data_IF_736724994480
#
_entry.id   IF_736724994480
#
_cell.length_a   1.000
_cell.length_b   1.000
_cell.length_c   1.000
_cell.angle_alpha   90.00
_cell.angle_beta   90.00
_cell.angle_gamma   90.00
#
_symmetry.space_group_name_H-M   'P 1'
#
loop_
_entity.id
_entity.type
_entity.pdbx_description
1 polymer ?
#
# COMPACT_ATOMS: atom_id res chain seq x y z
N UNK A 1 13.11 20.19 1.49
CA UNK A 1 13.22 18.80 2.48
C UNK A 1 14.43 18.24 2.35
N UNK A 2 14.93 18.06 2.98
CA UNK A 2 16.13 16.96 3.13
C UNK A 2 15.69 15.76 3.28
N UNK A 3 15.84 15.45 2.03
CA UNK A 3 15.16 13.75 1.94
C UNK A 3 16.18 12.99 3.04
N UNK A 4 15.92 12.25 4.03
CA UNK A 4 16.42 11.03 4.36
C UNK A 4 16.18 10.20 3.36
N UNK A 5 17.93 9.59 3.87
CA UNK A 5 17.83 8.44 2.88
C UNK A 5 17.76 6.90 3.92
N UNK A 6 17.45 6.07 2.78
CA UNK A 6 17.20 4.59 3.71
C UNK A 6 18.25 3.69 3.89
N UNK A 7 18.12 2.73 4.67
CA UNK A 7 19.19 1.79 4.78
C UNK A 7 19.69 1.20 3.08
N UNK A 8 19.03 1.51 2.22
CA UNK A 8 19.14 0.92 0.46
C UNK A 8 20.01 2.28 0.02
N UNK A 9 20.14 3.35 0.81
CA UNK A 9 20.80 4.55 0.04
C UNK A 9 19.30 5.18 -0.45
N UNK A 10 18.22 4.73 -0.89
CA UNK A 10 17.03 5.62 -1.72
C UNK A 10 16.89 7.29 -1.22
N UNK A 11 16.20 7.82 -1.58
CA UNK A 11 15.09 8.65 -0.61
C UNK A 11 13.78 8.24 -0.24
N UNK A 12 13.84 8.19 0.95
CA UNK A 12 12.72 7.85 1.51
C UNK A 12 11.27 8.18 0.46
N UNK A 13 11.08 9.00 0.28
CA UNK A 13 9.83 9.22 -0.94
C UNK A 13 10.11 8.27 -2.21
N UNK A 14 11.04 7.61 -2.64
CA UNK A 14 10.81 6.66 -3.50
C UNK A 14 11.48 5.29 -3.04
N UNK A 15 11.70 5.35 -1.85
CA UNK A 15 11.33 3.70 -1.24
C UNK A 15 10.09 3.98 -0.68
N UNK A 16 9.08 4.87 -0.20
CA UNK A 16 7.58 4.78 0.30
C UNK A 16 6.85 4.08 -1.50
N UNK A 17 7.13 5.11 -2.31
CA UNK A 17 6.33 4.88 -3.49
C UNK A 17 6.60 2.95 -4.13
N UNK A 18 7.63 2.53 -3.48
CA UNK A 18 8.50 1.18 -3.98
C UNK A 18 7.79 0.06 -3.23
N UNK A 19 7.35 0.87 -1.77
CA UNK A 19 6.60 -0.74 -1.33
C UNK A 19 5.44 -0.92 -1.96
N UNK A 20 4.61 -0.03 -2.68
CA UNK A 20 3.51 -0.71 -3.69
C UNK A 20 3.79 -1.19 -5.24
N UNK A 21 4.98 -0.63 -5.62
CA UNK A 21 5.56 -1.99 -6.77
C UNK A 21 4.62 -3.24 -6.87
N UNK A 22 5.47 -3.50 -5.65
CA UNK A 22 5.05 -5.02 -6.42
C UNK A 22 4.04 -5.76 -5.13
N UNK A 23 2.76 -5.26 -4.93
CA UNK A 23 1.79 -4.79 -3.66
C UNK A 23 2.28 -5.13 -2.74
N UNK A 24 1.84 -6.05 -1.66
CA UNK A 24 2.26 -6.84 -0.46
C UNK A 24 3.37 -7.21 -0.12
N UNK A 25 4.19 -7.55 -1.19
CA UNK A 25 5.28 -8.79 -1.41
C UNK A 25 6.45 -7.52 -1.14
N UNK A 26 6.34 -6.45 -1.81
CA UNK A 26 7.51 -5.05 -1.46
C UNK A 26 7.20 -4.41 -0.57
N UNK A 27 5.53 -4.26 0.02
CA UNK A 27 5.36 -3.62 1.25
C UNK A 27 6.46 -4.24 2.35
N UNK A 28 6.10 -5.60 2.46
CA UNK A 28 6.52 -6.34 3.72
C UNK A 28 8.12 -5.94 4.12
N UNK A 29 9.01 -6.28 2.65
CA UNK A 29 10.13 -6.42 2.50
C UNK A 29 10.50 -4.73 2.91
N UNK A 30 9.89 -3.56 2.47
CA UNK A 30 9.98 -2.23 2.67
C UNK A 30 10.26 -2.25 4.25
N UNK A 31 8.51 -2.84 4.62
CA UNK A 31 8.45 -3.17 6.43
C UNK A 31 9.44 -3.65 7.08
N UNK A 32 10.24 -4.69 7.11
CA UNK A 32 10.71 -5.60 7.46
C UNK A 32 12.24 -5.07 7.50
N UNK A 33 13.04 -4.48 6.42
CA UNK A 33 14.16 -3.79 6.32
C UNK A 33 14.13 -2.85 6.89
N UNK A 34 13.18 -1.82 7.25
CA UNK A 34 13.72 -0.51 7.36
C UNK A 34 13.35 0.60 8.76
N UNK A 35 13.92 0.06 9.47
CA UNK A 35 13.68 -0.08 11.26
C UNK A 35 13.31 1.22 11.43
N UNK A 36 14.60 2.07 10.74
CA UNK A 36 14.22 3.62 11.88
C UNK A 36 13.24 4.57 10.53
N UNK A 37 13.62 4.06 9.44
CA UNK A 37 12.57 5.59 8.85
C UNK A 37 11.12 5.18 9.06
N UNK A 38 10.93 5.42 9.94
CA UNK A 38 9.00 5.90 10.32
C UNK A 38 8.27 5.86 8.95
N UNK A 39 8.41 6.97 7.87
CA UNK A 39 7.76 6.99 6.85
C UNK A 39 7.70 5.91 5.91
N UNK A 40 9.28 5.34 5.16
CA UNK A 40 8.80 4.23 4.75
C UNK A 40 8.14 2.82 5.46
N UNK A 41 8.18 2.81 6.74
CA UNK A 41 7.75 1.73 7.47
C UNK A 41 5.81 1.96 7.31
N UNK A 42 5.39 2.90 6.98
CA UNK A 42 4.35 3.52 7.45
C UNK A 42 3.83 3.17 6.07
N UNK A 43 4.19 3.15 4.55
CA UNK A 43 3.75 2.78 3.58
C UNK A 43 4.06 1.26 3.44
N UNK A 44 5.08 0.72 4.16
CA UNK A 44 5.52 -0.63 4.36
C UNK A 44 3.95 -1.42 4.31
N UNK A 45 4.05 -1.02 5.52
CA UNK A 45 2.91 -1.50 6.32
C UNK A 45 1.34 -1.50 5.88
N UNK A 46 1.10 0.16 5.17
CA UNK A 46 0.10 0.17 4.41
C UNK A 46 -0.32 -0.40 2.99
N UNK A 47 0.68 -0.40 2.43
CA UNK A 47 0.91 -1.28 1.56
C UNK A 47 1.05 -3.06 1.70
N UNK A 48 1.31 -3.61 2.82
CA UNK A 48 1.18 -5.17 2.99
C UNK A 48 -0.49 -5.66 3.69
N UNK A 49 -1.16 -4.63 4.29
CA UNK A 49 -2.58 -4.60 4.77
C UNK A 49 -3.33 -4.67 3.59
N UNK A 50 -3.14 -3.74 2.78
CA UNK A 50 -4.45 -2.71 1.60
C UNK A 50 -4.23 -3.72 0.57
N UNK A 51 -3.08 -4.81 0.45
CA UNK A 51 -3.24 -5.65 -0.85
C UNK A 51 -3.59 -7.10 -0.04
N UNK A 52 -3.54 -7.68 1.15
CA UNK A 52 -3.87 -7.98 1.58
C UNK A 52 -5.67 -8.66 2.32
N UNK A 53 -5.62 -7.27 2.45
CA UNK A 53 -6.77 -6.91 2.78
C UNK A 53 -8.04 -7.29 0.79
N UNK A 54 -7.42 -6.29 0.33
CA UNK A 54 -8.18 -6.50 -0.79
C UNK A 54 -8.45 -7.98 -1.87
N UNK A 55 -7.52 -8.40 -1.53
CA UNK A 55 -7.35 -10.22 -2.25
C UNK A 55 -8.41 -10.66 -1.03
N UNK A 56 -8.31 -10.74 0.11
CA UNK A 56 -9.32 -11.60 1.02
C UNK A 56 -10.58 -11.19 0.30
N UNK A 57 -10.61 -9.87 0.64
CA UNK A 57 -12.28 -9.27 0.21
C UNK A 57 -12.97 -9.55 -1.42
N UNK A 58 -11.56 -9.77 -2.40
CA UNK A 58 -12.15 -10.00 -3.86
C UNK A 58 -12.37 -11.50 -3.88
N UNK A 59 -11.81 -12.32 -3.09
CA UNK A 59 -11.52 -13.84 -3.05
C UNK A 59 -13.12 -14.40 -2.97
N UNK A 60 -13.90 -13.40 -1.55
CA UNK A 60 -14.95 -13.60 -0.83
C UNK A 60 -16.03 -13.08 -1.59
N UNK A 61 -15.82 -11.98 -2.38
CA UNK A 61 -17.19 -11.41 -3.28
C UNK A 61 -17.10 -11.96 -4.24
N UNK A 62 -16.27 -12.83 -5.11
CA UNK A 62 -16.19 -13.58 -6.06
C UNK A 62 -16.82 -14.80 -6.12
N UNK A 63 -17.30 -15.56 -4.52
CA UNK A 63 -17.80 -16.41 -4.75
C UNK A 63 -18.85 -16.49 -4.53
N UNK A 64 -19.57 -15.56 -4.53
CA UNK A 64 -21.02 -14.95 -4.90
C UNK A 64 -21.60 -15.21 -5.96
N UNK A 65 -22.68 -16.24 -6.62
CA UNK A 65 -23.15 -16.45 -7.96
C UNK A 65 -23.88 -14.89 -7.88
N UNK A 66 -23.66 -14.89 -9.99
CA UNK A 66 -23.90 -14.03 -10.79
C UNK A 66 -23.89 -12.68 -10.34
N UNK A 67 -23.76 -11.86 -8.60
CA UNK A 67 -23.66 -10.68 -8.35
C UNK A 67 -21.89 -10.58 -7.98
N UNK A 68 -21.48 -11.35 -7.40
CA UNK A 68 -20.15 -11.25 -7.27
C UNK A 68 -18.90 -10.97 -8.00
N UNK A 69 -18.79 -11.20 -9.45
CA UNK A 69 -17.54 -10.71 -10.27
C UNK A 69 -18.60 -9.25 -10.96
N UNK A 70 -19.57 -8.57 -10.97
CA UNK A 70 -19.78 -7.61 -11.13
C UNK A 70 -19.18 -6.47 -9.92
N UNK A 71 -19.57 -6.94 -8.66
CA UNK A 71 -19.24 -6.12 -7.77
C UNK A 71 -17.49 -6.66 -7.32
N UNK A 72 -17.17 -7.40 -7.97
CA UNK A 72 -15.49 -7.69 -7.55
C UNK A 72 -15.02 -6.63 -8.66
N UNK A 73 -15.49 -6.68 -10.10
CA UNK A 73 -15.22 -5.53 -11.03
C UNK A 73 -14.60 -3.98 -10.46
N UNK A 74 -15.67 -3.42 -9.65
CA UNK A 74 -15.73 -2.46 -9.59
C UNK A 74 -14.58 -2.37 -7.91
N UNK A 75 -15.01 -3.66 -7.03
CA UNK A 75 -14.12 -3.18 -6.18
C UNK A 75 -12.38 -3.14 -6.08
N UNK A 76 -12.21 -4.05 -7.41
CA UNK A 76 -10.69 -3.69 -7.88
C UNK A 76 -10.26 -2.50 -8.53
N UNK A 77 -11.38 -1.91 -9.20
CA UNK A 77 -11.52 -0.44 -10.07
C UNK A 77 -11.45 0.27 -9.37
N UNK A 78 -11.69 0.26 -8.05
CA UNK A 78 -11.97 1.62 -6.98
C UNK A 78 -10.20 0.84 -6.12
N UNK A 79 -10.06 -0.27 -6.38
CA UNK A 79 -8.73 -0.80 -5.24
C UNK A 79 -7.29 -0.05 -6.74
N UNK A 80 -7.41 0.25 -7.80
CA UNK A 80 -6.52 0.07 -8.72
C UNK A 80 -6.51 2.27 -8.53
N UNK A 81 -7.59 3.13 -8.13
CA UNK A 81 -8.01 4.07 -8.07
C UNK A 81 -6.54 4.72 -6.70
N UNK A 82 -7.46 3.86 -5.89
CA UNK A 82 -6.19 3.89 -4.53
C UNK A 82 -4.96 3.67 -4.21
N UNK A 83 -4.62 2.37 -4.93
CA UNK A 83 -3.21 2.40 -5.45
C UNK A 83 -2.19 3.54 -6.06
N UNK A 84 -3.02 3.53 -6.72
CA UNK A 84 -2.37 4.70 -7.91
C UNK A 84 -2.02 6.06 -6.47
N UNK A 85 -3.03 6.29 -6.03
CA UNK A 85 -3.62 7.65 -5.33
C UNK A 85 -2.06 7.32 -4.19
N UNK A 86 -2.03 6.25 -3.62
CA UNK A 86 -1.14 6.38 -2.32
C UNK A 86 0.00 6.16 -2.83
N UNK A 87 0.61 5.81 -4.13
CA UNK A 87 1.89 5.68 -4.78
C UNK A 87 1.72 7.12 -5.07
N UNK A 88 1.39 7.86 -5.24
CA UNK A 88 1.41 9.88 -5.63
C UNK A 88 1.41 10.18 -4.37
N UNK A 89 1.00 10.46 -3.22
CA UNK A 89 0.98 10.28 -1.85
C UNK A 89 2.51 10.18 -1.31
N UNK A 90 2.93 9.05 -1.39
CA UNK A 90 4.13 8.24 -1.20
C UNK A 90 5.43 9.41 -1.54
N UNK A 91 4.89 9.29 -2.95
CA UNK A 91 6.22 10.26 -4.05
C UNK A 91 6.26 11.99 -3.71
N UNK A 92 5.17 12.13 -2.78
CA UNK A 92 5.17 13.63 -2.39
C UNK A 92 5.93 13.46 -0.97
N UNK A 93 6.04 12.33 -0.19
CA UNK A 93 6.17 12.49 1.01
C UNK A 93 5.61 11.88 1.86
N UNK A 94 4.23 12.55 1.99
CA UNK A 94 2.75 12.06 2.35
C UNK A 94 2.26 10.96 2.93
N UNK A 95 2.05 11.00 4.39
CA UNK A 95 1.28 9.73 4.82
C UNK A 95 -0.30 10.47 5.07
N UNK A 96 -0.50 9.54 3.98
CA UNK A 96 -2.22 9.65 3.79
C UNK A 96 -2.65 8.19 4.79
N UNK A 97 -3.72 8.60 5.72
CA UNK A 97 -4.31 7.29 6.46
C UNK A 97 -5.47 6.97 5.74
N UNK A 98 -5.60 5.54 5.70
CA UNK A 98 -7.13 4.57 5.15
C UNK A 98 -7.19 5.02 6.26
N UNK A 99 -8.93 5.45 5.92
CA UNK A 99 -9.36 5.51 7.59
C UNK A 99 -9.95 4.17 8.11
N UNK A 100 -9.69 3.05 6.94
CA UNK A 100 -10.12 1.90 7.92
C UNK A 100 -8.38 1.10 8.43
N UNK A 101 -7.75 1.38 8.20
CA UNK A 101 -6.73 0.73 7.93
C UNK A 101 -5.81 1.64 9.59
N UNK A 102 -5.76 1.08 10.59
CA UNK A 102 -4.87 1.71 11.10
C UNK A 102 -3.75 1.70 11.11
N UNK A 103 -3.10 2.20 10.06
CA UNK A 103 -0.96 2.01 10.20
C UNK A 103 -0.52 3.28 10.81
N UNK A 104 -0.47 3.71 12.32
CA UNK A 104 0.28 4.32 13.32
C UNK A 104 1.09 3.67 13.49
N UNK A 105 2.10 4.37 13.37
CA UNK A 105 3.91 4.45 13.33
C UNK A 105 4.47 5.51 13.65
#
# INVERSE_FOLDING_TARGET
MKTQKTILGLNQNIAGLLCYLFTWVSGLIFFLLEKENKFVRFHGLQSTIFFISLTIIGLLVASVPLIGPVVCSILYFVGLCAWIYLMFKAFLGETFKIPVIQTSM
#
